data_IF_296400091969
#
_entry.id   IF_296400091969
#
_cell.length_a   1.000
_cell.length_b   1.000
_cell.length_c   1.000
_cell.angle_alpha   90.00
_cell.angle_beta   90.00
_cell.angle_gamma   90.00
#
_symmetry.space_group_name_H-M   'P 1'
#
loop_
_entity.id
_entity.type
_entity.pdbx_description
1 polymer ?
#
# COMPACT_ATOMS: atom_id res chain seq x y z
N UNK A 1 -42.25 66.83 18.84
CA UNK A 1 -41.28 65.79 18.36
C UNK A 1 -42.52 64.50 19.16
N UNK A 2 -42.97 63.74 18.07
CA UNK A 2 -43.91 62.77 18.27
C UNK A 2 -43.58 61.59 18.46
N UNK A 3 -44.18 60.97 19.56
CA UNK A 3 -43.98 59.37 19.60
C UNK A 3 -43.09 58.36 18.31
N UNK A 4 -43.93 58.82 17.62
CA UNK A 4 -43.56 58.02 15.87
C UNK A 4 -41.87 57.99 15.64
N UNK A 5 -41.70 59.42 16.13
CA UNK A 5 -39.78 59.86 15.31
C UNK A 5 -39.36 58.93 16.32
N UNK A 6 -39.27 58.12 17.19
CA UNK A 6 -38.23 57.39 18.03
C UNK A 6 -38.43 56.24 17.91
N UNK A 7 -39.22 55.75 17.37
CA UNK A 7 -39.55 54.25 16.79
C UNK A 7 -38.64 53.85 15.12
N UNK A 8 -38.84 54.94 14.69
CA UNK A 8 -38.38 54.53 12.98
C UNK A 8 -36.76 55.13 14.10
N UNK A 9 -35.99 55.53 14.62
CA UNK A 9 -34.82 55.70 14.62
C UNK A 9 -34.41 54.29 15.61
N UNK A 10 -35.09 53.61 16.28
CA UNK A 10 -34.52 52.87 17.24
C UNK A 10 -34.58 51.46 15.68
N UNK A 11 -35.35 51.13 15.26
CA UNK A 11 -35.58 50.29 14.13
C UNK A 11 -33.98 50.60 13.17
N UNK A 12 -33.67 51.59 13.13
CA UNK A 12 -32.56 51.89 11.92
C UNK A 12 -31.22 51.83 12.45
N UNK A 13 -30.66 51.50 13.94
CA UNK A 13 -29.46 51.55 14.73
C UNK A 13 -29.83 49.61 15.50
N UNK A 14 -30.66 49.46 15.30
CA UNK A 14 -30.98 47.72 15.16
C UNK A 14 -30.23 47.19 13.97
N UNK A 15 -30.89 47.39 12.65
CA UNK A 15 -30.37 47.03 11.71
C UNK A 15 -28.67 47.05 10.78
N UNK A 16 -28.08 48.12 11.74
CA UNK A 16 -27.09 48.62 11.70
C UNK A 16 -25.80 48.03 12.33
N UNK A 17 -26.23 47.12 13.06
CA UNK A 17 -25.61 46.51 14.54
C UNK A 17 -25.38 45.00 14.02
N UNK A 18 -26.64 44.66 13.69
CA UNK A 18 -26.62 43.00 12.83
C UNK A 18 -25.89 42.68 11.51
N UNK A 19 -25.88 43.53 10.56
CA UNK A 19 -24.67 43.29 9.66
C UNK A 19 -23.25 43.96 10.18
N UNK A 20 -22.81 44.09 11.04
CA UNK A 20 -21.44 43.78 11.61
C UNK A 20 -20.38 42.60 11.86
N UNK A 21 -21.40 41.80 12.38
CA UNK A 21 -20.87 40.09 12.99
C UNK A 21 -21.24 39.12 12.65
N UNK A 22 -21.70 39.18 11.31
CA UNK A 22 -22.16 38.23 9.92
C UNK A 22 -21.04 38.29 9.11
N UNK A 23 -19.88 38.95 9.24
CA UNK A 23 -18.73 38.51 8.23
C UNK A 23 -17.28 38.54 8.75
N UNK A 24 -16.99 37.94 10.07
CA UNK A 24 -16.18 37.04 9.90
C UNK A 24 -16.33 35.56 10.73
N UNK A 25 -16.64 35.21 9.97
CA UNK A 25 -16.67 33.30 10.16
C UNK A 25 -16.29 33.18 8.98
N UNK A 26 -15.18 33.45 8.32
CA UNK A 26 -14.62 33.10 6.56
C UNK A 26 -13.43 32.32 7.43
N UNK A 27 -13.96 31.21 7.20
CA UNK A 27 -12.60 30.48 6.11
C UNK A 27 -11.11 29.91 7.28
N UNK A 28 -11.48 29.43 8.36
CA UNK A 28 -10.11 28.26 8.96
C UNK A 28 -10.97 26.93 8.01
N UNK A 29 -10.43 27.12 6.37
CA UNK A 29 -10.19 26.09 5.61
C UNK A 29 -9.33 24.95 6.74
N UNK A 30 -9.72 23.82 6.63
CA UNK A 30 -8.78 22.74 7.31
C UNK A 30 -7.51 22.71 6.31
N UNK A 31 -6.75 23.12 7.14
CA UNK A 31 -5.24 22.91 6.73
C UNK A 31 -5.34 21.64 6.06
N UNK A 32 -5.17 21.28 4.63
CA UNK A 32 -4.71 20.00 4.35
C UNK A 32 -3.89 19.55 4.98
N UNK A 33 -3.43 18.91 5.86
CA UNK A 33 -2.23 18.00 6.48
C UNK A 33 -2.05 17.05 5.26
N UNK A 34 -0.92 17.89 4.58
CA UNK A 34 -0.07 17.09 3.38
C UNK A 34 0.46 16.03 4.49
N UNK A 35 0.29 14.73 4.53
CA UNK A 35 0.77 13.68 5.15
C UNK A 35 2.47 13.84 4.40
N UNK A 36 2.99 13.77 4.53
CA UNK A 36 4.15 13.58 3.78
C UNK A 36 4.17 12.24 4.02
N UNK A 37 3.59 11.34 3.20
CA UNK A 37 4.06 10.16 2.29
C UNK A 37 5.91 10.19 2.32
N UNK A 38 6.65 9.70 3.43
CA UNK A 38 7.66 8.95 3.33
C UNK A 38 7.82 8.21 1.75
N UNK A 39 8.27 8.56 0.88
CA UNK A 39 8.65 8.06 -0.17
C UNK A 39 9.44 7.08 0.13
N UNK A 40 9.11 5.49 0.50
CA UNK A 40 9.62 4.37 0.37
C UNK A 40 10.47 4.16 -0.85
N UNK A 41 12.11 4.25 -0.65
CA UNK A 41 13.00 4.16 -2.06
C UNK A 41 12.89 2.78 -2.31
N UNK A 42 12.32 2.92 -4.04
CA UNK A 42 12.62 1.42 -5.20
C UNK A 42 13.57 0.90 -4.81
N UNK A 43 14.11 0.12 -3.56
CA UNK A 43 15.21 -0.84 -3.55
C UNK A 43 15.12 -2.74 -4.34
N UNK A 44 16.02 -3.37 -5.52
CA UNK A 44 15.11 -4.50 -6.07
C UNK A 44 15.96 -5.24 -5.03
N UNK A 45 15.86 -6.71 -4.72
CA UNK A 45 16.20 -7.51 -4.57
C UNK A 45 16.87 -8.15 -5.09
N UNK A 46 18.62 -8.39 -4.75
CA UNK A 46 19.28 -8.89 -5.95
C UNK A 46 19.14 -10.26 -6.49
N UNK A 47 19.23 -10.32 -7.51
CA UNK A 47 18.97 -11.92 -8.55
C UNK A 47 19.21 -12.91 -7.90
N UNK A 48 20.43 -13.01 -7.08
CA UNK A 48 20.78 -14.29 -6.40
C UNK A 48 19.81 -14.36 -4.99
N UNK A 49 19.17 -13.53 -4.46
CA UNK A 49 18.68 -13.58 -2.86
C UNK A 49 17.30 -13.85 -3.76
N UNK A 50 16.74 -13.45 -4.72
CA UNK A 50 15.36 -13.69 -5.50
C UNK A 50 15.22 -15.37 -5.18
N UNK A 51 16.58 -16.00 -5.88
CA UNK A 51 16.53 -17.47 -6.11
C UNK A 51 16.88 -17.84 -4.84
N UNK A 52 17.64 -17.74 -3.89
CA UNK A 52 17.87 -18.13 -2.69
C UNK A 52 16.12 -17.90 -2.17
N UNK A 53 15.18 -16.70 -1.75
CA UNK A 53 14.37 -16.76 -1.32
C UNK A 53 13.48 -17.65 -1.86
N UNK A 54 13.44 -17.87 -3.18
CA UNK A 54 12.39 -18.68 -3.60
C UNK A 54 12.50 -20.78 -3.09
N UNK A 55 13.89 -20.79 -3.36
CA UNK A 55 14.56 -21.95 -3.00
C UNK A 55 14.40 -22.28 -1.60
N UNK A 56 14.85 -21.58 -1.09
CA UNK A 56 14.50 -21.70 0.70
C UNK A 56 12.84 -21.95 0.80
N UNK A 57 11.90 -21.36 0.27
CA UNK A 57 10.46 -21.46 0.57
C UNK A 57 10.04 -22.50 -0.10
N UNK A 58 11.18 -23.53 -1.02
CA UNK A 58 10.59 -24.94 -1.63
C UNK A 58 9.40 -24.40 -2.88
N UNK A 59 9.36 -23.59 -3.38
CA UNK A 59 8.83 -22.68 -4.47
C UNK A 59 8.42 -24.20 -5.56
N UNK A 60 7.24 -24.20 -6.01
CA UNK A 60 7.71 -25.13 -7.21
C UNK A 60 6.35 -24.91 -8.32
N UNK A 61 5.93 -25.84 -9.11
CA UNK A 61 5.32 -25.60 -10.28
C UNK A 61 3.33 -25.69 -9.59
N UNK A 62 3.23 -26.15 -8.54
CA UNK A 62 2.03 -26.13 -7.67
C UNK A 62 1.74 -25.04 -7.04
N UNK A 63 2.82 -23.93 -7.04
CA UNK A 63 2.86 -22.79 -5.88
C UNK A 63 1.79 -21.27 -6.68
N UNK A 64 0.95 -20.87 -5.46
CA UNK A 64 0.72 -19.22 -6.30
C UNK A 64 1.56 -18.46 -5.40
N UNK A 65 2.48 -18.00 -5.49
CA UNK A 65 3.32 -16.95 -4.62
C UNK A 65 2.60 -15.57 -4.46
N UNK A 66 2.37 -14.69 -3.53
CA UNK A 66 2.17 -13.59 -3.76
C UNK A 66 3.00 -12.15 -2.94
N UNK A 67 3.38 -11.85 -3.63
CA UNK A 67 4.66 -10.40 -3.53
C UNK A 67 4.68 -9.15 -2.95
N UNK A 68 4.44 -9.10 -2.15
CA UNK A 68 3.79 -7.42 -1.50
C UNK A 68 4.94 -6.69 -1.70
N UNK A 69 4.64 -5.21 -2.39
CA UNK A 69 5.51 -4.54 -2.57
C UNK A 69 6.73 -5.19 -4.13
N UNK A 70 5.84 -5.44 -4.78
CA UNK A 70 6.73 -5.97 -6.05
C UNK A 70 7.51 -5.61 -6.31
N UNK A 71 7.38 -3.94 -6.85
CA UNK A 71 8.58 -3.03 -7.62
C UNK A 71 8.58 -3.52 -9.19
N UNK A 72 9.77 -3.72 -9.67
CA UNK A 72 9.66 -4.39 -10.87
C UNK A 72 9.35 -5.66 -11.45
N UNK A 73 8.67 -6.15 -10.37
CA UNK A 73 8.12 -8.11 -10.55
C UNK A 73 9.15 -8.92 -10.40
N UNK A 74 10.26 -9.24 -10.20
CA UNK A 74 11.77 -9.74 -10.61
C UNK A 74 10.97 -10.71 -9.61
N UNK A 75 10.83 -10.97 -8.37
CA UNK A 75 10.55 -12.25 -7.18
C UNK A 75 9.34 -13.08 -8.00
N UNK A 76 8.44 -12.55 -8.62
CA UNK A 76 7.28 -13.12 -9.09
C UNK A 76 7.32 -13.74 -10.65
N UNK A 77 8.31 -12.81 -11.59
CA UNK A 77 8.79 -13.80 -12.76
C UNK A 77 9.59 -14.56 -12.51
N UNK A 78 10.75 -14.41 -11.49
CA UNK A 78 11.61 -15.88 -11.30
C UNK A 78 10.67 -17.08 -11.09
N UNK A 79 10.01 -16.69 -9.85
CA UNK A 79 9.42 -17.69 -9.34
C UNK A 79 7.92 -18.62 -10.96
N UNK A 80 7.66 -17.99 -11.49
CA UNK A 80 7.34 -18.08 -12.72
C UNK A 80 8.13 -19.07 -14.31
N UNK A 81 9.08 -18.38 -14.27
CA UNK A 81 10.49 -18.74 -15.00
C UNK A 81 11.37 -19.89 -14.63
N UNK A 82 11.68 -20.06 -13.36
CA UNK A 82 12.49 -21.15 -12.60
C UNK A 82 11.54 -22.17 -12.63
N UNK A 83 10.29 -21.87 -11.26
CA UNK A 83 10.12 -23.06 -10.90
C UNK A 83 8.71 -23.28 -11.13
N UNK A 84 8.16 -22.62 -12.75
CA UNK A 84 6.76 -23.11 -12.72
C UNK A 84 5.85 -22.44 -12.30
N UNK A 85 5.87 -21.48 -11.22
CA UNK A 85 5.00 -21.42 -9.99
C UNK A 85 3.98 -20.30 -10.95
N UNK A 86 2.81 -20.09 -10.42
CA UNK A 86 2.16 -18.78 -10.55
C UNK A 86 2.03 -17.63 -9.78
N UNK A 87 1.78 -16.49 -10.05
CA UNK A 87 1.77 -15.55 -8.68
C UNK A 87 1.39 -14.29 -9.35
N UNK A 88 1.14 -13.59 -8.27
CA UNK A 88 0.85 -12.16 -8.36
C UNK A 88 1.38 -11.19 -7.22
N UNK A 89 2.10 -10.13 -7.88
CA UNK A 89 3.00 -9.03 -7.59
C UNK A 89 1.94 -8.27 -7.40
N UNK A 90 1.72 -6.93 -6.04
CA UNK A 90 1.25 -6.22 -5.79
C UNK A 90 2.03 -4.96 -5.55
N UNK A 91 1.77 -3.91 -6.03
CA UNK A 91 2.80 -2.08 -6.12
C UNK A 91 1.72 -1.27 -6.06
N UNK A 92 2.15 -0.14 -5.12
CA UNK A 92 1.50 1.06 -5.20
C UNK A 92 1.68 1.80 -6.19
N UNK A 93 3.20 1.91 -6.53
CA UNK A 93 3.44 2.49 -7.76
C UNK A 93 2.83 2.24 -9.22
N UNK A 94 1.85 3.24 -9.94
CA UNK A 94 1.39 2.24 -11.37
C UNK A 94 2.67 2.57 -12.44
N UNK A 95 3.66 3.08 -12.02
CA UNK A 95 5.02 3.48 -13.25
C UNK A 95 5.57 1.78 -12.99
N UNK A 96 6.11 1.64 -11.62
CA UNK A 96 6.62 0.07 -11.45
C UNK A 96 5.64 -1.06 -11.87
N UNK A 97 4.26 -0.93 -11.26
CA UNK A 97 3.25 -2.02 -12.04
C UNK A 97 3.79 -2.27 -13.34
N UNK A 98 3.27 -1.16 -14.45
CA UNK A 98 3.32 -1.24 -15.86
C UNK A 98 4.82 -1.66 -16.01
N UNK A 99 5.72 -1.35 -15.72
CA UNK A 99 7.26 -2.33 -15.70
C UNK A 99 7.36 -3.40 -15.57
N UNK A 100 6.70 -3.75 -14.26
CA UNK A 100 6.75 -5.08 -13.68
C UNK A 100 5.96 -6.54 -14.94
N UNK A 101 4.40 -5.74 -15.36
CA UNK A 101 3.96 -5.70 -16.76
C UNK A 101 4.69 -6.27 -17.53
N UNK A 102 5.75 -5.10 -18.69
CA UNK A 102 6.13 -5.68 -19.42
C UNK A 102 7.50 -6.44 -19.86
N UNK A 103 8.01 -6.38 -18.12
CA UNK A 103 9.26 -7.38 -17.67
C UNK A 103 8.61 -9.06 -17.87
N UNK A 104 7.62 -9.16 -17.42
CA UNK A 104 6.77 -10.40 -17.29
C UNK A 104 6.37 -11.26 -18.64
N UNK A 105 6.04 -9.96 -19.69
CA UNK A 105 5.98 -9.71 -21.73
C UNK A 105 7.52 -10.48 -21.87
N UNK A 106 8.49 -9.58 -21.71
CA UNK A 106 9.73 -9.74 -22.49
C UNK A 106 10.32 -11.32 -21.49
N UNK A 107 9.51 -11.59 -20.56
CA UNK A 107 10.46 -12.94 -19.84
C UNK A 107 9.75 -13.77 -20.19
N UNK A 108 8.33 -13.83 -21.59
CA UNK A 108 7.99 -14.85 -21.60
C UNK A 108 6.85 -15.83 -20.61
N UNK A 109 6.43 -15.08 -19.27
CA UNK A 109 5.53 -15.59 -18.51
C UNK A 109 4.52 -14.97 -17.97
N UNK A 110 3.92 -13.78 -18.62
CA UNK A 110 2.71 -12.85 -18.45
C UNK A 110 1.48 -13.48 -18.30
N UNK A 111 1.08 -14.62 -18.93
CA UNK A 111 0.19 -16.31 -18.29
C UNK A 111 0.24 -16.42 -16.94
N UNK A 112 1.10 -16.42 -16.19
CA UNK A 112 1.64 -17.13 -14.93
C UNK A 112 2.26 -15.68 -14.04
N UNK A 113 2.16 -14.50 -14.16
CA UNK A 113 3.19 -13.31 -13.13
C UNK A 113 1.98 -12.32 -13.61
N UNK A 114 1.12 -12.33 -12.36
CA UNK A 114 0.26 -10.90 -12.75
C UNK A 114 0.66 -9.62 -11.76
N UNK A 115 0.35 -8.43 -11.96
CA UNK A 115 0.81 -7.63 -11.83
C UNK A 115 -0.36 -6.22 -11.47
N UNK A 116 -0.76 -5.83 -10.20
CA UNK A 116 -1.59 -5.11 -10.03
C UNK A 116 -1.45 -3.63 -9.25
N UNK A 117 -2.00 -3.03 -9.36
CA UNK A 117 -1.58 -1.66 -8.90
C UNK A 117 -3.10 -1.55 -7.77
N UNK A 118 -2.51 -1.48 -6.49
CA UNK A 118 -2.58 -2.14 -5.28
C UNK A 118 -2.30 -2.28 -3.70
N UNK A 119 -2.91 -1.11 -3.03
CA UNK A 119 -2.28 -1.35 -1.23
C UNK A 119 -2.44 -3.04 -1.12
N UNK A 120 -0.95 -3.22 -0.39
CA UNK A 120 -0.41 -4.75 0.08
C UNK A 120 -1.32 -4.70 0.96
N UNK A 121 -1.88 -3.99 2.48
CA UNK A 121 -2.73 -4.30 3.64
C UNK A 121 -3.81 -4.70 2.61
N UNK A 122 -4.54 -3.91 1.68
CA UNK A 122 -5.87 -4.27 1.42
C UNK A 122 -5.71 -5.88 0.37
N UNK A 123 -4.57 -6.55 0.15
CA UNK A 123 -4.69 -7.11 -0.27
C UNK A 123 -5.05 -8.75 0.20
N UNK A 124 -6.18 -9.83 -0.53
CA UNK A 124 -6.57 -10.58 -0.40
C UNK A 124 -5.18 -11.55 -0.17
N UNK A 125 -4.76 -11.92 0.49
CA UNK A 125 -3.66 -13.31 0.63
C UNK A 125 -3.76 -14.60 0.86
N UNK A 126 -5.68 -15.17 0.75
CA UNK A 126 -6.39 -16.53 0.61
C UNK A 126 -5.75 -17.61 -0.02
N UNK A 127 -5.31 -16.73 -1.48
CA UNK A 127 -4.65 -18.09 -2.41
C UNK A 127 -3.48 -18.24 -2.09
N UNK A 128 -2.33 -17.56 -1.47
CA UNK A 128 -1.25 -17.79 -1.33
C UNK A 128 -0.52 -19.15 -0.72
N UNK A 129 -0.19 -20.02 -1.29
CA UNK A 129 1.00 -20.89 -0.74
C UNK A 129 2.30 -20.68 -0.49
N UNK A 130 2.73 -19.19 -0.91
CA UNK A 130 4.19 -18.52 -0.68
C UNK A 130 3.92 -17.06 -0.80
N UNK A 131 4.12 -16.16 0.33
CA UNK A 131 4.46 -14.94 0.56
C UNK A 131 5.64 -14.20 0.80
N UNK A 132 5.74 -13.43 -0.21
CA UNK A 132 7.29 -13.00 -0.71
C UNK A 132 7.28 -11.63 -0.19
N UNK A 133 8.58 -11.08 1.09
CA UNK A 133 8.34 -9.79 1.45
C UNK A 133 9.63 -9.25 1.37
N UNK A 134 9.89 -8.02 0.64
CA UNK A 134 11.17 -6.50 0.78
C UNK A 134 10.65 -5.74 1.39
N UNK A 135 10.47 -5.30 2.62
CA UNK A 135 9.29 -4.37 3.39
C UNK A 135 10.46 -3.89 4.45
N UNK A 136 10.68 -2.60 4.63
CA UNK A 136 11.21 -2.24 5.81
C UNK A 136 10.43 -2.61 7.59
N UNK A 137 10.94 -2.59 8.62
CA UNK A 137 10.55 -3.57 9.53
C UNK A 137 8.84 -3.01 10.39
N UNK A 138 8.44 -1.52 10.18
CA UNK A 138 7.55 -0.92 10.75
C UNK A 138 6.36 -1.46 9.74
N UNK A 139 6.76 -2.07 8.18
CA UNK A 139 5.40 -2.32 7.20
C UNK A 139 5.47 -3.57 7.97
N UNK A 140 6.47 -4.81 7.77
CA UNK A 140 6.25 -5.84 8.43
C UNK A 140 5.56 -6.59 9.48
N UNK A 141 5.75 -5.64 10.96
CA UNK A 141 5.26 -5.29 11.69
C UNK A 141 3.00 -5.20 11.72
N UNK A 142 3.26 -4.31 11.01
CA UNK A 142 2.17 -4.05 10.53
C UNK A 142 1.06 -5.43 9.69
N UNK A 143 1.67 -5.87 9.12
CA UNK A 143 1.55 -7.07 8.20
C UNK A 143 1.72 -8.06 8.99
N UNK A 144 2.05 -8.28 10.16
CA UNK A 144 1.83 -9.83 10.42
C UNK A 144 1.21 -10.18 11.28
N UNK A 145 -0.25 -9.51 11.80
CA UNK A 145 -1.19 -10.29 12.40
C UNK A 145 -2.10 -10.66 11.36
N UNK A 146 -2.00 -10.21 9.79
CA UNK A 146 -2.71 -10.65 8.90
C UNK A 146 -1.76 -11.85 8.16
N UNK A 147 -0.49 -11.98 8.47
CA UNK A 147 0.45 -12.95 7.88
C UNK A 147 0.06 -14.03 9.25
N UNK A 148 -0.30 -14.10 10.11
CA UNK A 148 -0.45 -15.17 11.06
C UNK A 148 -1.74 -15.55 10.71
N UNK A 149 -2.73 -14.93 10.00
CA UNK A 149 -4.17 -15.70 9.63
C UNK A 149 -4.20 -16.08 8.69
N UNK A 150 -2.73 -16.76 7.82
CA UNK A 150 -2.57 -17.28 6.65
C UNK A 150 -3.35 -18.83 7.00
N UNK A 151 -3.39 -19.79 6.40
CA UNK A 151 -3.82 -20.90 6.80
C UNK A 151 -2.55 -21.83 6.83
N UNK A 152 -2.40 -23.04 7.73
CA UNK A 152 -1.58 -23.62 7.35
C UNK A 152 -0.64 -24.40 6.47
N UNK A 153 0.54 -23.84 6.45
CA UNK A 153 1.14 -24.59 5.69
C UNK A 153 1.99 -23.56 4.69
N UNK A 154 1.19 -22.62 4.50
CA UNK A 154 1.39 -21.34 3.71
C UNK A 154 2.70 -20.80 4.05
N UNK A 155 4.04 -20.62 3.41
CA UNK A 155 5.41 -20.11 3.65
C UNK A 155 5.39 -18.52 3.44
N UNK A 156 6.39 -18.22 4.36
CA UNK A 156 6.31 -16.72 4.37
C UNK A 156 8.26 -16.82 4.11
N UNK A 157 8.56 -15.96 3.10
CA UNK A 157 10.14 -15.82 3.20
C UNK A 157 10.38 -14.08 3.23
N UNK A 158 10.82 -13.25 4.35
CA UNK A 158 11.44 -12.45 3.89
C UNK A 158 12.65 -11.52 4.21
N UNK A 159 12.86 -10.68 3.15
CA UNK A 159 14.30 -10.35 2.80
C UNK A 159 14.99 -9.46 3.69
N UNK A 160 16.08 -9.46 4.02
CA UNK A 160 16.86 -8.75 5.33
C UNK A 160 16.30 -8.46 6.48
N UNK A 161 14.53 -7.72 7.00
CA UNK A 161 14.08 -7.90 8.20
C UNK A 161 12.92 -8.50 8.78
N UNK A 162 13.06 -8.79 9.95
CA UNK A 162 12.43 -9.50 10.60
C UNK A 162 10.74 -9.36 11.03
N UNK A 163 10.18 -10.11 11.75
CA UNK A 163 8.98 -9.95 12.26
C UNK A 163 8.78 -9.46 13.79
N UNK A 164 10.01 -8.68 13.78
CA UNK A 164 10.23 -8.60 15.47
C UNK A 164 10.08 -9.66 16.52
N UNK A 165 8.98 -10.05 17.35
CA UNK A 165 9.46 -11.35 17.96
C UNK A 165 8.98 -12.54 17.26
N UNK A 166 8.51 -12.60 16.64
CA UNK A 166 8.43 -13.83 15.52
C UNK A 166 8.96 -14.18 14.49
N UNK A 167 10.04 -15.36 15.23
CA UNK A 167 11.32 -15.63 15.34
C UNK A 167 11.02 -16.94 13.66
N UNK A 168 12.05 -16.96 12.89
CA UNK A 168 11.99 -17.52 11.73
C UNK A 168 12.22 -19.04 11.78
N UNK A 169 11.61 -19.77 11.04
CA UNK A 169 11.78 -21.01 11.74
C UNK A 169 13.42 -22.09 10.96
N UNK A 170 13.93 -20.90 9.75
CA UNK A 170 14.78 -21.25 9.27
C UNK A 170 15.60 -19.99 8.77
#
# INVERSE_FOLDING_TARGET
MSPRDSKVLRALMGALIGALIGALATGLAPAARAQLVEEVPFVTTPDNVTLEMLQLAGVGPRDHVIDLGSGDGRIVIVAAQRFGATGLGVEIDPQLVQRSRDNARRAGVADRAEFRDQDLFATDLSAASVVTLYLLPEVNLQLRPKLLALKPGTRIVSHDWDMGDWWPDR
#
